data_IF_711370196987
#
_entry.id   IF_711370196987
#
_cell.length_a   1.000
_cell.length_b   1.000
_cell.length_c   1.000
_cell.angle_alpha   90.00
_cell.angle_beta   90.00
_cell.angle_gamma   90.00
#
_symmetry.space_group_name_H-M   'P 1'
#
loop_
_entity.id
_entity.type
_entity.pdbx_description
1 polymer ?
#
# COMPACT_ATOMS: atom_id res chain seq x y z
N UNK A 1 -9.54 -8.75 6.59
CA UNK A 1 -8.15 -8.38 6.54
C UNK A 1 -7.95 -8.27 4.76
N UNK A 2 -7.74 -8.88 3.74
CA UNK A 2 -8.01 -8.14 2.37
C UNK A 2 -8.86 -7.24 2.46
N UNK A 3 -9.37 -7.06 2.58
CA UNK A 3 -10.61 -5.60 1.79
C UNK A 3 -10.27 -4.78 2.21
N UNK A 4 -9.65 -4.44 3.74
CA UNK A 4 -8.63 -3.59 4.68
C UNK A 4 -7.78 -2.98 4.18
N UNK A 5 -6.77 -3.93 3.58
CA UNK A 5 -5.22 -3.49 2.49
C UNK A 5 -6.12 -2.90 1.88
N UNK A 6 -7.15 -3.51 0.93
CA UNK A 6 -7.35 -2.93 -0.44
C UNK A 6 -7.81 -1.27 -0.13
N UNK A 7 -8.35 -1.00 0.42
CA UNK A 7 -9.25 0.04 1.17
C UNK A 7 -8.22 1.10 1.53
N UNK A 8 -6.85 0.56 2.28
CA UNK A 8 -5.57 1.26 2.67
C UNK A 8 -4.75 1.42 1.27
N UNK A 9 -4.55 0.94 0.32
CA UNK A 9 -4.20 1.14 -0.84
C UNK A 9 -5.04 2.07 -1.75
N UNK A 10 -6.20 2.48 -1.61
CA UNK A 10 -6.87 3.21 -2.05
C UNK A 10 -6.60 4.49 -1.50
N UNK A 11 -6.62 4.52 -0.08
CA UNK A 11 -6.27 5.95 0.62
C UNK A 11 -5.13 6.67 -0.27
N UNK A 12 -3.81 5.32 0.09
CA UNK A 12 -2.59 6.11 -0.27
C UNK A 12 -2.51 6.45 -1.68
N UNK A 13 -3.33 5.81 -3.07
CA UNK A 13 -3.67 6.30 -4.24
C UNK A 13 -4.16 7.81 -4.12
N UNK A 14 -5.45 7.86 -3.09
CA UNK A 14 -6.08 9.16 -3.61
C UNK A 14 -4.69 10.20 -2.76
N UNK A 15 -4.35 10.25 -1.83
CA UNK A 15 -3.21 10.81 -0.95
C UNK A 15 -2.06 11.36 -2.51
N UNK A 16 -1.92 10.62 -2.74
CA UNK A 16 -0.91 10.27 -3.72
C UNK A 16 -1.39 11.76 -4.95
N UNK A 17 -2.68 11.19 -5.20
CA UNK A 17 -3.07 12.25 -6.38
C UNK A 17 -3.15 13.66 -5.60
N UNK A 18 -3.36 13.75 -4.37
CA UNK A 18 -3.63 15.37 -3.62
C UNK A 18 -2.40 15.68 -3.91
N UNK A 19 -1.17 15.03 -3.45
CA UNK A 19 0.51 15.11 -3.40
C UNK A 19 0.71 15.79 -4.87
N UNK A 20 0.40 15.12 -6.09
CA UNK A 20 0.61 14.92 -7.19
C UNK A 20 0.01 16.52 -8.08
N UNK A 21 -0.97 16.72 -7.50
CA UNK A 21 -1.64 17.74 -7.47
C UNK A 21 -1.28 19.18 -7.19
N UNK A 22 -0.80 19.56 -5.64
CA UNK A 22 -0.11 20.18 -4.94
C UNK A 22 1.53 20.46 -5.38
N UNK A 23 1.56 19.75 -6.32
CA UNK A 23 3.43 19.58 -6.43
C UNK A 23 4.22 19.61 -5.39
N UNK A 24 4.28 18.20 -4.43
CA UNK A 24 4.90 18.00 -3.10
C UNK A 24 5.59 17.33 -3.62
N UNK A 25 5.11 16.20 -4.65
CA UNK A 25 6.51 15.13 -5.40
C UNK A 25 5.58 15.09 -6.91
N UNK A 26 6.18 15.04 -7.92
CA UNK A 26 6.25 14.58 -9.18
C UNK A 26 6.90 13.46 -9.72
N UNK A 27 5.73 12.41 -10.39
CA UNK A 27 6.44 11.86 -11.56
C UNK A 27 7.09 12.62 -12.64
N UNK A 28 7.95 12.14 -13.34
CA UNK A 28 8.62 13.13 -14.83
C UNK A 28 7.56 12.72 -15.98
N UNK A 29 7.08 11.99 -15.88
CA UNK A 29 5.60 12.52 -16.78
C UNK A 29 4.55 14.00 -16.02
N UNK A 30 4.71 14.28 -15.36
CA UNK A 30 3.85 15.38 -14.79
C UNK A 30 4.40 16.22 -14.07
N UNK A 31 5.82 16.69 -14.55
CA UNK A 31 6.97 18.19 -14.63
C UNK A 31 6.12 18.96 -15.08
N UNK A 32 5.22 19.07 -16.45
CA UNK A 32 4.62 19.87 -17.37
C UNK A 32 3.42 20.04 -17.28
N UNK A 33 2.68 19.09 -17.01
CA UNK A 33 1.11 19.33 -17.01
C UNK A 33 0.99 17.75 -16.20
N UNK A 34 0.09 18.75 -15.24
CA UNK A 34 -0.76 17.69 -14.30
C UNK A 34 -1.78 16.51 -14.89
N UNK A 35 -1.33 15.33 -14.60
CA UNK A 35 -2.45 14.04 -15.10
C UNK A 35 -2.47 13.42 -13.64
N UNK A 36 -3.90 12.54 -14.39
CA UNK A 36 -4.42 11.40 -12.84
C UNK A 36 -3.15 10.06 -12.89
N UNK A 37 -3.01 9.73 -11.36
CA UNK A 37 -1.84 8.60 -11.33
C UNK A 37 -2.67 7.47 -11.77
N UNK A 38 -2.17 6.56 -12.32
CA UNK A 38 -2.97 5.50 -13.28
C UNK A 38 -3.41 4.32 -12.12
N UNK A 39 -4.68 3.72 -12.43
CA UNK A 39 -4.93 2.72 -11.19
C UNK A 39 -3.86 1.57 -11.48
N UNK A 40 -2.64 1.36 -12.29
CA UNK A 40 -1.69 -0.11 -11.74
C UNK A 40 -0.86 0.22 -10.78
N UNK A 41 -1.10 1.64 -10.14
CA UNK A 41 -0.28 1.79 -8.82
C UNK A 41 -1.31 1.32 -7.45
N UNK A 42 -2.31 1.45 -7.82
CA UNK A 42 -3.09 0.54 -6.64
C UNK A 42 -2.84 -1.32 -6.15
N UNK A 43 -2.20 -1.77 -7.60
CA UNK A 43 -1.81 -2.91 -7.29
C UNK A 43 -0.74 -2.95 -6.63
N UNK A 44 0.53 -2.30 -6.87
CA UNK A 44 1.90 -1.39 -6.37
C UNK A 44 1.66 -1.65 -4.77
N UNK A 45 0.30 -1.03 -4.24
CA UNK A 45 0.98 -0.68 -3.18
C UNK A 45 -0.32 -1.48 -1.92
N UNK A 46 -1.01 -1.97 -3.08
CA UNK A 46 -1.66 -3.20 -2.31
C UNK A 46 -0.81 -4.90 -2.33
N UNK A 47 0.02 -5.11 -2.80
CA UNK A 47 1.02 -6.00 -2.83
C UNK A 47 2.18 -5.58 -1.57
N UNK A 48 2.39 -4.02 -1.62
CA UNK A 48 3.10 -3.69 -0.55
C UNK A 48 2.94 -3.65 0.79
N UNK A 49 1.48 -3.29 0.88
CA UNK A 49 0.72 -3.57 2.09
C UNK A 49 0.95 -4.82 2.72
N UNK A 50 0.18 -5.82 1.71
CA UNK A 50 0.49 -7.25 2.00
C UNK A 50 1.83 -7.84 2.25
N UNK A 51 2.78 -7.72 1.49
CA UNK A 51 4.18 -8.42 1.93
C UNK A 51 4.44 -7.55 2.83
N UNK A 52 4.30 -5.91 3.52
CA UNK A 52 4.60 -5.60 4.58
C UNK A 52 4.25 -6.88 5.75
N UNK A 53 2.63 -6.76 5.94
CA UNK A 53 1.50 -7.58 6.59
C UNK A 53 2.72 -9.02 6.91
N UNK A 54 2.77 -9.22 5.70
CA UNK A 54 3.04 -11.14 5.48
C UNK A 54 5.00 -10.77 6.44
N UNK A 55 5.17 -9.93 6.04
CA UNK A 55 7.10 -9.92 6.89
C UNK A 55 6.78 -9.54 8.26
N UNK A 56 5.55 -8.66 8.64
CA UNK A 56 5.69 -8.44 10.12
C UNK A 56 5.31 -9.93 10.73
N UNK A 57 4.01 -10.71 10.29
CA UNK A 57 3.30 -11.70 10.69
C UNK A 57 4.72 -13.11 10.61
N UNK A 58 5.47 -13.44 9.85
CA UNK A 58 7.56 -14.29 9.53
C UNK A 58 8.02 -13.64 10.85
N UNK A 59 7.90 -12.36 11.07
CA UNK A 59 8.87 -12.17 12.23
C UNK A 59 8.58 -12.14 13.74
N UNK A 60 7.27 -11.55 13.88
CA UNK A 60 6.60 -11.81 15.03
C UNK A 60 5.15 -12.55 15.53
N UNK A 61 5.00 -13.04 14.30
CA UNK A 61 3.76 -14.20 14.33
C UNK A 61 4.65 -15.92 14.76
N UNK A 62 4.33 -16.01 15.74
CA UNK A 62 4.16 -17.39 16.43
C UNK A 62 3.50 -18.37 15.88
N UNK A 63 3.36 -19.16 15.24
CA UNK A 63 2.67 -20.60 14.71
C UNK A 63 2.92 -21.56 16.25
N UNK A 64 2.03 -22.01 16.94
CA UNK A 64 1.48 -23.04 17.54
C UNK A 64 1.65 -24.36 16.54
N UNK A 65 1.73 -25.37 17.88
CA UNK A 65 1.61 -26.71 17.08
C UNK A 65 -0.17 -27.31 16.62
N UNK A 66 -1.04 -26.38 16.80
CA UNK A 66 -2.52 -26.46 16.45
C UNK A 66 -2.73 -25.86 15.23
N UNK A 67 -1.72 -24.69 15.18
CA UNK A 67 -1.79 -24.03 13.47
C UNK A 67 -2.37 -22.40 13.68
N UNK A 68 -2.47 -22.29 14.90
CA UNK A 68 -3.07 -20.63 15.03
C UNK A 68 -1.97 -19.86 15.16
N UNK A 69 -1.70 -18.51 14.64
CA UNK A 69 -0.95 -17.61 14.30
C UNK A 69 -1.39 -16.82 15.98
N UNK A 70 -0.60 -16.29 16.65
CA UNK A 70 -0.41 -15.59 18.25
C UNK A 70 0.84 -14.49 18.05
N UNK A 71 0.48 -12.97 17.84
CA UNK A 71 1.54 -12.30 17.95
C UNK A 71 1.89 -11.82 19.12
N UNK A 72 3.45 -11.88 19.21
CA UNK A 72 4.31 -11.43 20.52
C UNK A 72 4.36 -10.39 20.68
#
# INVERSE_FOLDING_TARGET
>A
MLPVLFTLAFLIWIAENISTFYKIWLYPSQVEAWHMVGWGKLGSWYLLLLLSLVLVLKILGHRDNQGNWNLR
#
